data_IF_449298650436
#
_entry.id   IF_449298650436
#
_cell.length_a   1.000
_cell.length_b   1.000
_cell.length_c   1.000
_cell.angle_alpha   90.00
_cell.angle_beta   90.00
_cell.angle_gamma   90.00
#
_symmetry.space_group_name_H-M   'P 1'
#
loop_
_entity.id
_entity.type
_entity.pdbx_description
1 polymer ?
#
# COMPACT_ATOMS: atom_id res chain seq x y z
N UNK A 1 -21.21 5.87 -19.98
CA UNK A 1 -20.30 5.90 -19.33
C UNK A 1 -19.31 5.91 -17.96
N UNK A 2 -19.42 4.92 -17.37
CA UNK A 2 -18.90 5.21 -16.05
C UNK A 2 -17.88 6.00 -15.86
N UNK A 3 -17.98 7.11 -14.78
CA UNK A 3 -16.60 7.95 -14.80
C UNK A 3 -16.16 6.72 -13.85
N UNK A 4 -14.69 6.69 -14.27
CA UNK A 4 -13.36 5.94 -13.42
C UNK A 4 -13.66 6.80 -12.37
N UNK A 5 -13.28 6.28 -11.23
CA UNK A 5 -13.34 7.38 -10.16
C UNK A 5 -12.09 7.22 -9.50
N UNK A 6 -10.54 8.15 -9.66
CA UNK A 6 -9.68 7.59 -9.50
C UNK A 6 -10.04 8.05 -7.70
N UNK A 7 -9.05 6.76 -6.62
CA UNK A 7 -9.77 6.71 -5.34
C UNK A 7 -8.44 8.07 -5.01
N UNK A 8 -9.26 8.81 -3.53
CA UNK A 8 -8.41 9.61 -2.97
C UNK A 8 -6.73 8.90 -2.38
N UNK A 9 -5.34 9.35 -2.14
CA UNK A 9 -4.29 9.05 -1.76
C UNK A 9 -4.19 8.19 -0.60
N UNK A 10 -5.44 8.88 0.39
CA UNK A 10 -6.11 8.14 1.45
C UNK A 10 -6.14 6.81 1.65
N UNK A 11 -7.11 6.44 0.65
CA UNK A 11 -7.36 5.18 0.20
C UNK A 11 -5.86 4.29 0.24
N UNK A 12 -4.89 5.03 -0.20
CA UNK A 12 -3.41 4.20 0.02
C UNK A 12 -3.17 4.16 0.71
N UNK A 13 -3.32 4.90 1.65
CA UNK A 13 -2.58 4.84 3.01
C UNK A 13 -3.08 4.56 4.59
N UNK A 14 -4.71 3.64 3.98
CA UNK A 14 -5.30 3.55 5.05
C UNK A 14 -4.58 1.98 5.76
N UNK A 15 -4.51 2.51 7.34
CA UNK A 15 -4.31 1.54 8.10
C UNK A 15 -4.92 0.23 7.99
N UNK A 16 -6.20 0.08 7.52
CA UNK A 16 -6.52 -1.20 7.72
C UNK A 16 -6.31 -1.60 6.66
N UNK A 17 -6.24 -0.99 5.33
CA UNK A 17 -5.99 -2.07 4.31
C UNK A 17 -4.37 -2.29 4.89
N UNK A 18 -3.24 -1.41 5.24
CA UNK A 18 -1.84 -1.81 5.25
C UNK A 18 -2.21 -3.13 6.16
N UNK A 19 -2.96 -3.11 7.11
CA UNK A 19 -3.03 -4.71 8.10
C UNK A 19 -3.23 -5.49 7.61
N UNK A 20 -3.91 -5.66 6.52
CA UNK A 20 -4.99 -6.92 5.98
C UNK A 20 -3.57 -7.03 5.04
N UNK A 21 -2.82 -6.24 4.12
CA UNK A 21 -1.88 -6.72 2.99
C UNK A 21 -0.71 -7.45 3.94
N UNK A 22 -1.11 -7.00 4.89
CA UNK A 22 0.48 -7.43 5.93
C UNK A 22 0.13 -9.05 6.53
N UNK A 23 -1.65 -9.22 7.00
CA UNK A 23 -2.27 -10.30 6.96
C UNK A 23 -1.93 -11.55 5.97
N UNK A 24 -2.42 -10.71 5.05
CA UNK A 24 -2.26 -11.62 3.60
C UNK A 24 -0.49 -12.25 2.73
N UNK A 25 0.09 -11.09 3.24
CA UNK A 25 1.70 -11.64 3.55
C UNK A 25 2.34 -12.46 4.55
N UNK A 26 1.24 -13.04 5.38
CA UNK A 26 1.32 -14.05 6.70
C UNK A 26 1.99 -13.57 7.49
N UNK A 27 2.73 -12.33 7.38
CA UNK A 27 3.23 -11.05 8.80
C UNK A 27 2.50 -10.94 9.85
N UNK A 28 3.01 -11.81 11.04
CA UNK A 28 2.56 -12.21 12.36
C UNK A 28 2.44 -10.61 12.96
N UNK A 29 1.40 -9.46 12.94
CA UNK A 29 1.35 -8.95 13.41
C UNK A 29 1.28 -7.94 14.98
N UNK A 30 1.12 -9.24 15.58
CA UNK A 30 1.27 -9.41 17.23
C UNK A 30 2.82 -9.34 17.41
N UNK A 31 3.98 -9.87 16.55
CA UNK A 31 4.89 -9.57 16.57
C UNK A 31 5.52 -7.90 16.65
N UNK A 32 6.05 -7.33 18.06
CA UNK A 32 6.29 -6.32 18.04
C UNK A 32 7.16 -5.66 16.62
N UNK A 33 7.78 -6.46 16.60
CA UNK A 33 8.99 -5.74 14.91
C UNK A 33 7.80 -5.66 13.70
N UNK A 34 7.08 -6.51 13.34
CA UNK A 34 6.30 -6.36 12.31
C UNK A 34 5.10 -5.11 12.84
N UNK A 35 5.08 -5.00 14.10
CA UNK A 35 3.49 -4.26 14.43
C UNK A 35 4.30 -2.89 14.11
N UNK A 36 5.40 -2.53 14.79
CA UNK A 36 6.19 -1.70 14.99
C UNK A 36 6.72 -1.13 13.36
N UNK A 37 6.78 -1.74 12.23
CA UNK A 37 6.99 -1.82 10.88
C UNK A 37 5.78 -1.58 10.23
N UNK A 38 4.79 -2.15 10.17
CA UNK A 38 3.04 -1.43 9.85
C UNK A 38 3.09 0.16 10.18
N UNK A 39 3.53 0.69 11.48
CA UNK A 39 3.45 1.87 12.24
C UNK A 39 3.87 2.71 11.37
N UNK A 40 5.57 2.51 11.24
CA UNK A 40 6.43 3.26 10.95
C UNK A 40 5.85 3.28 8.76
N UNK A 41 5.86 2.14 8.25
CA UNK A 41 5.03 2.51 7.23
C UNK A 41 3.92 3.76 6.93
N UNK A 42 2.67 3.16 7.54
CA UNK A 42 1.58 4.31 7.77
C UNK A 42 2.31 5.63 7.67
N UNK A 43 3.19 5.94 8.86
CA UNK A 43 3.39 7.44 9.04
C UNK A 43 4.37 7.83 7.70
N UNK A 44 5.21 6.87 7.19
CA UNK A 44 5.88 7.71 6.19
C UNK A 44 5.25 8.06 4.82
N UNK A 45 3.94 7.27 4.90
CA UNK A 45 3.07 7.30 3.96
C UNK A 45 2.43 8.23 3.99
N UNK A 46 1.90 8.86 5.32
CA UNK A 46 1.37 9.90 6.00
C UNK A 46 2.23 11.07 5.32
N UNK A 47 3.53 10.96 5.67
CA UNK A 47 4.10 12.16 5.90
C UNK A 47 4.84 12.19 4.44
N UNK A 48 3.97 11.53 3.08
CA UNK A 48 5.34 11.34 1.95
C UNK A 48 6.25 11.53 1.83
N UNK A 49 7.03 10.65 2.74
CA UNK A 49 8.97 10.34 3.47
C UNK A 49 8.49 8.63 2.93
N UNK A 50 7.90 7.90 2.32
CA UNK A 50 8.09 6.52 1.77
C UNK A 50 8.81 6.54 0.75
N UNK A 51 9.39 5.59 0.44
CA UNK A 51 10.88 5.83 -0.89
C UNK A 51 10.61 3.93 -0.77
N UNK A 52 10.13 4.00 -2.05
CA UNK A 52 10.28 2.24 -2.79
C UNK A 52 11.49 1.91 -2.85
N UNK A 53 11.34 0.58 -2.78
CA UNK A 53 13.09 -0.26 -2.70
C UNK A 53 13.88 -0.30 -1.78
N UNK A 54 13.70 0.67 -0.34
CA UNK A 54 14.32 0.69 0.65
C UNK A 54 14.31 -0.52 1.67
N UNK A 55 12.91 -0.59 1.48
CA UNK A 55 12.69 -1.72 2.66
C UNK A 55 11.46 -3.13 1.86
N UNK A 56 12.48 -3.95 1.29
CA UNK A 56 11.07 -5.42 0.70
C UNK A 56 10.18 -5.69 1.74
N UNK A 57 10.11 -5.39 2.39
CA UNK A 57 8.76 -6.22 3.06
C UNK A 57 7.72 -4.93 3.46
N UNK A 58 8.50 -3.77 3.51
CA UNK A 58 7.06 -2.32 3.33
C UNK A 58 6.88 -2.42 2.03
N UNK A 59 7.98 -2.91 0.72
CA UNK A 59 7.42 -2.75 -0.46
C UNK A 59 6.22 -3.76 -0.84
N UNK A 60 6.39 -4.75 -0.06
CA UNK A 60 5.47 -6.20 -0.50
C UNK A 60 4.09 -5.74 -0.25
N UNK A 61 4.01 -5.10 1.51
CA UNK A 61 3.01 -4.61 1.94
C UNK A 61 2.16 -3.68 1.26
N UNK A 62 2.67 -2.65 1.01
CA UNK A 62 2.29 -1.43 -0.21
C UNK A 62 1.84 -1.74 -1.41
N UNK A 63 2.70 -2.86 -2.03
CA UNK A 63 2.15 -3.40 -3.68
C UNK A 63 1.00 -3.99 -3.51
N UNK A 64 0.53 -5.06 -1.94
CA UNK A 64 -0.57 -5.28 -2.60
C UNK A 64 -1.49 -4.55 -2.06
N UNK A 65 -1.72 -3.36 -1.19
CA UNK A 65 -2.42 -2.58 -1.64
C UNK A 65 -2.70 -1.83 -2.53
N UNK A 66 -2.01 -1.29 -3.39
CA UNK A 66 -1.88 -0.73 -4.55
C UNK A 66 -2.91 -1.98 -5.57
N UNK A 67 -2.31 -3.36 -5.36
CA UNK A 67 -3.21 -4.10 -6.17
C UNK A 67 -4.56 -4.21 -6.18
N UNK A 68 -4.82 -4.27 -4.31
CA UNK A 68 -6.43 -4.50 -4.03
C UNK A 68 -7.15 -3.23 -4.56
N UNK A 69 -6.55 -2.21 -4.70
CA UNK A 69 -7.24 -0.75 -4.81
C UNK A 69 -7.20 -0.55 -6.09
N UNK A 70 -6.22 -1.10 -7.05
CA UNK A 70 -6.87 -1.25 -8.42
C UNK A 70 -7.55 -2.26 -8.97
N UNK A 71 -7.96 -3.45 -7.87
CA UNK A 71 -8.99 -4.18 -8.40
C UNK A 71 -10.96 -3.47 -7.91
N UNK A 72 -10.40 -2.96 -6.48
CA UNK A 72 -11.39 -2.44 -5.89
C UNK A 72 -12.18 -1.26 -6.81
N UNK A 73 -11.18 -0.41 -7.19
CA UNK A 73 -11.74 0.82 -8.31
C UNK A 73 -11.65 0.15 -9.81
N UNK A 74 -11.42 -1.15 -10.05
CA UNK A 74 -11.58 -1.36 -11.57
C UNK A 74 -10.43 -0.80 -12.40
N UNK A 75 -9.24 -0.49 -11.76
CA UNK A 75 -8.18 0.64 -12.17
C UNK A 75 -7.59 -0.33 -13.42
N UNK A 76 -6.39 0.40 -14.07
CA UNK A 76 -5.08 -0.47 -14.79
C UNK A 76 -3.66 -0.11 -13.48
N UNK A 77 -2.75 -0.81 -13.58
CA UNK A 77 -1.61 -0.42 -12.97
C UNK A 77 -1.11 1.26 -13.53
N UNK A 78 -1.56 1.25 -14.68
CA UNK A 78 -1.27 2.72 -15.07
C UNK A 78 -2.16 4.11 -14.80
N UNK A 79 -3.11 3.38 -13.87
CA UNK A 79 -3.68 4.83 -13.11
C UNK A 79 -3.66 4.72 -11.54
N UNK A 80 -2.55 3.85 -11.00
CA UNK A 80 -1.89 4.03 -9.84
C UNK A 80 -0.92 5.19 -9.91
N UNK A 81 -0.68 5.67 -8.56
CA UNK A 81 0.41 7.38 -8.31
C UNK A 81 1.61 6.80 -8.77
N UNK A 82 2.09 7.54 -10.08
CA UNK A 82 3.51 7.78 -10.55
C UNK A 82 4.42 7.18 -9.67
N UNK A 83 4.62 7.87 -8.76
CA UNK A 83 5.57 7.29 -7.65
C UNK A 83 6.02 5.81 -7.30
N UNK A 84 4.51 5.08 -7.42
CA UNK A 84 4.42 3.58 -6.53
C UNK A 84 4.29 2.80 -7.87
N UNK A 85 4.39 2.98 -9.13
CA UNK A 85 3.99 2.25 -10.33
C UNK A 85 4.92 1.11 -10.33
N UNK A 86 6.51 1.68 -10.67
CA UNK A 86 7.30 0.41 -10.32
C UNK A 86 7.12 -0.46 -8.93
N UNK A 87 6.38 -0.56 -8.16
CA UNK A 87 6.16 -1.49 -7.30
C UNK A 87 5.36 -2.49 -7.98
N UNK A 88 4.59 -2.40 -8.94
CA UNK A 88 3.59 -3.31 -9.57
C UNK A 88 4.83 -4.22 -11.00
N UNK A 89 5.67 -3.75 -11.06
CA UNK A 89 6.41 -4.39 -12.44
C UNK A 89 7.24 -5.72 -11.83
#
# INVERSE_FOLDING_TARGET
MNKISIPPLSEYYNFDRLEDAARELHLNTEEQENEEKLFNLHNHLIWHSYRPFEDALTDAIFSVVIQKIIEDYNLTPQDAPADYRDLLE
#
